data_IF_222917389978
#
_entry.id   IF_222917389978
#
_cell.length_a   1.000
_cell.length_b   1.000
_cell.length_c   1.000
_cell.angle_alpha   90.00
_cell.angle_beta   90.00
_cell.angle_gamma   90.00
#
_symmetry.space_group_name_H-M   'P 1'
#
loop_
_entity.id
_entity.type
_entity.pdbx_description
1 polymer ?
#
# COMPACT_ATOMS: atom_id res chain seq x y z
N UNK A 1 -44.21 -35.10 68.16
CA UNK A 1 -43.94 -33.87 66.79
C UNK A 1 -42.40 -33.42 65.78
N UNK A 2 -41.76 -33.97 65.02
CA UNK A 2 -41.83 -34.24 63.57
C UNK A 2 -42.42 -32.88 62.85
N UNK A 3 -41.22 -32.14 62.57
CA UNK A 3 -40.71 -32.07 61.19
C UNK A 3 -41.50 -31.30 60.61
N UNK A 4 -40.71 -29.71 60.07
CA UNK A 4 -40.61 -29.89 58.44
C UNK A 4 -39.50 -28.79 58.29
N UNK A 5 -37.97 -29.13 57.76
CA UNK A 5 -36.67 -28.34 57.05
C UNK A 5 -37.45 -27.81 56.51
N UNK A 6 -36.62 -26.58 56.18
CA UNK A 6 -36.87 -25.98 54.95
C UNK A 6 -35.22 -25.09 54.97
N UNK A 7 -34.64 -25.64 53.61
CA UNK A 7 -33.39 -25.07 53.17
C UNK A 7 -33.54 -23.66 52.60
N UNK A 8 -32.60 -23.19 52.99
CA UNK A 8 -32.35 -21.74 52.21
C UNK A 8 -30.90 -21.81 51.35
N UNK A 9 -31.68 -22.16 49.88
CA UNK A 9 -31.21 -22.11 48.81
C UNK A 9 -29.97 -20.95 48.51
N UNK A 10 -28.74 -20.97 49.03
CA UNK A 10 -27.97 -19.57 48.39
C UNK A 10 -27.79 -19.77 47.10
N UNK A 11 -28.78 -19.16 46.52
CA UNK A 11 -28.61 -18.69 45.01
C UNK A 11 -27.57 -17.81 45.04
N UNK A 12 -26.02 -17.98 43.95
CA UNK A 12 -24.97 -17.09 43.99
C UNK A 12 -25.40 -16.97 42.25
N UNK A 13 -26.18 -15.70 42.53
CA UNK A 13 -26.10 -14.74 41.24
C UNK A 13 -24.19 -14.44 40.87
N UNK A 14 -24.03 -15.61 39.50
CA UNK A 14 -22.93 -15.43 38.88
C UNK A 14 -23.78 -14.46 38.29
N UNK A 15 -23.49 -13.16 38.37
CA UNK A 15 -23.64 -11.81 37.43
C UNK A 15 -22.52 -12.18 36.24
N UNK A 16 -22.96 -13.05 35.53
CA UNK A 16 -21.88 -12.88 34.10
C UNK A 16 -22.19 -10.73 33.57
N UNK A 17 -20.96 -10.27 34.16
CA UNK A 17 -20.66 -8.94 33.72
C UNK A 17 -20.06 -9.65 32.44
N UNK A 18 -21.10 -9.32 31.32
CA UNK A 18 -21.15 -9.12 29.89
C UNK A 18 -20.92 -7.87 29.92
N UNK A 19 -19.00 -8.04 29.98
CA UNK A 19 -18.92 -6.62 29.55
C UNK A 19 -19.14 -6.14 28.00
N UNK A 20 -20.03 -5.13 27.78
CA UNK A 20 -20.26 -4.55 26.33
C UNK A 20 -19.08 -3.46 26.58
N UNK A 21 -18.12 -4.18 25.62
CA UNK A 21 -17.12 -3.11 24.82
C UNK A 21 -17.77 -1.89 24.57
N UNK A 22 -17.57 -0.76 25.53
CA UNK A 22 -18.00 0.83 25.36
C UNK A 22 -17.13 1.09 24.10
N UNK A 23 -18.52 1.59 22.59
CA UNK A 23 -17.41 1.64 21.27
C UNK A 23 -16.98 3.32 21.55
N UNK A 24 -15.62 3.24 21.48
CA UNK A 24 -15.04 4.48 21.35
C UNK A 24 -15.17 5.43 20.33
N UNK A 25 -14.61 6.58 20.41
CA UNK A 25 -14.47 7.94 19.05
C UNK A 25 -13.49 8.71 18.81
N UNK A 26 -12.88 8.59 17.72
CA UNK A 26 -12.08 9.33 17.51
C UNK A 26 -12.78 10.89 16.12
N UNK A 27 -12.59 12.01 16.59
CA UNK A 27 -12.62 13.31 15.58
C UNK A 27 -11.71 13.69 15.32
N UNK A 28 -11.49 13.98 14.20
CA UNK A 28 -10.74 15.39 12.80
C UNK A 28 -11.68 15.74 12.64
N UNK A 29 -11.16 17.40 13.08
CA UNK A 29 -11.23 18.87 13.24
C UNK A 29 -10.32 19.56 12.10
N UNK A 30 -11.48 20.13 10.76
CA UNK A 30 -10.01 20.42 10.13
C UNK A 30 -9.44 21.97 10.43
N UNK A 31 -9.52 22.64 11.52
CA UNK A 31 -9.23 23.92 11.93
C UNK A 31 -7.72 23.27 12.53
N UNK A 32 -8.24 21.79 13.33
CA UNK A 32 -6.69 21.35 14.52
C UNK A 32 -5.95 20.58 13.36
N UNK A 33 -6.68 19.27 13.00
CA UNK A 33 -5.97 18.12 12.63
C UNK A 33 -5.75 17.96 10.93
N UNK A 34 -4.45 18.74 10.84
CA UNK A 34 -3.73 19.09 9.49
C UNK A 34 -2.71 18.29 8.73
N UNK A 35 -3.23 17.90 7.31
CA UNK A 35 -1.56 17.50 7.17
C UNK A 35 -0.91 18.67 6.62
N UNK A 36 0.52 18.49 6.79
CA UNK A 36 1.63 19.05 6.82
C UNK A 36 2.70 18.89 5.63
N UNK A 37 2.13 18.28 4.70
CA UNK A 37 2.95 17.53 3.29
C UNK A 37 1.74 17.69 2.18
N UNK A 38 2.02 17.72 1.06
CA UNK A 38 1.13 18.22 -0.21
C UNK A 38 0.39 16.65 -0.49
N UNK A 39 0.42 15.65 0.17
CA UNK A 39 -0.29 14.16 0.21
C UNK A 39 -1.16 14.34 0.93
N UNK A 40 -2.39 13.93 0.61
CA UNK A 40 -3.96 13.78 0.89
C UNK A 40 -4.16 12.86 2.27
N UNK A 41 -3.28 13.09 3.23
CA UNK A 41 -3.01 11.76 4.65
C UNK A 41 -3.43 12.58 5.81
N UNK A 42 -4.00 12.21 6.73
CA UNK A 42 -4.20 12.72 8.05
C UNK A 42 -4.41 11.40 8.74
N UNK A 43 -3.54 11.81 10.50
CA UNK A 43 -3.75 10.38 11.29
C UNK A 43 -3.99 10.88 12.71
N UNK A 44 -4.56 10.07 13.54
CA UNK A 44 -5.12 10.66 14.89
C UNK A 44 -5.56 9.24 15.41
N UNK A 45 -5.06 8.90 17.02
CA UNK A 45 -5.17 8.39 17.64
C UNK A 45 -5.86 6.73 17.05
N UNK A 46 -4.91 6.66 16.30
CA UNK A 46 -4.08 4.74 15.61
C UNK A 46 -5.27 4.82 14.22
N UNK A 47 -6.37 5.75 13.74
CA UNK A 47 -7.24 6.13 12.61
C UNK A 47 -5.94 6.74 11.55
N UNK A 48 -5.93 5.90 10.68
CA UNK A 48 -5.64 6.74 9.50
C UNK A 48 -6.69 6.96 8.36
N UNK A 49 -6.70 8.31 7.50
CA UNK A 49 -7.54 8.94 6.45
C UNK A 49 -6.67 9.40 5.38
N UNK A 50 -6.92 8.37 3.69
CA UNK A 50 -6.08 8.63 3.30
C UNK A 50 -7.21 9.16 2.04
N UNK A 51 -7.20 9.58 1.05
CA UNK A 51 -7.79 10.04 -0.30
C UNK A 51 -6.91 10.14 -1.56
N UNK A 52 -6.65 9.85 -2.74
CA UNK A 52 -5.83 10.28 -3.79
C UNK A 52 -5.93 11.58 -3.74
N UNK A 53 -7.16 12.15 -4.08
CA UNK A 53 -7.20 13.61 -4.09
C UNK A 53 -8.53 14.05 -3.34
N UNK A 54 -7.42 14.62 -2.05
CA UNK A 54 -7.95 15.41 -1.41
C UNK A 54 -7.44 15.86 -0.49
N UNK A 55 -7.38 17.66 -0.27
CA UNK A 55 -6.61 18.56 0.11
C UNK A 55 -7.03 18.30 2.01
N UNK A 56 -6.48 17.95 2.82
CA UNK A 56 -6.58 17.92 4.39
C UNK A 56 -5.31 18.88 4.53
N UNK A 57 -4.81 19.76 4.45
CA UNK A 57 -3.87 20.80 4.66
C UNK A 57 -4.72 22.16 5.31
N UNK A 58 -6.08 22.06 4.63
CA UNK A 58 -7.15 23.35 5.21
C UNK A 58 -6.09 24.57 5.07
N UNK A 59 -5.42 25.09 4.15
CA UNK A 59 -4.76 26.17 4.07
C UNK A 59 -5.42 26.97 3.61
N UNK A 60 -6.66 27.65 3.45
CA UNK A 60 -7.61 28.53 3.03
C UNK A 60 -8.74 28.38 3.94
N UNK A 61 -9.13 27.09 3.57
CA UNK A 61 -10.76 26.58 4.48
C UNK A 61 -10.42 26.07 5.39
N UNK A 62 -11.11 26.61 6.31
CA UNK A 62 -11.55 25.78 7.38
C UNK A 62 -12.53 24.62 7.41
N UNK A 63 -12.19 23.63 6.30
CA UNK A 63 -12.58 22.43 6.26
C UNK A 63 -11.55 22.09 5.15
N UNK A 64 -11.75 20.47 5.12
CA UNK A 64 -11.58 19.12 4.76
C UNK A 64 -11.80 19.22 3.07
N UNK A 65 -10.87 19.43 2.07
CA UNK A 65 -12.05 19.78 0.16
C UNK A 65 -11.55 18.12 0.20
N UNK A 66 -12.75 17.59 0.04
CA UNK A 66 -12.45 16.05 -1.23
C UNK A 66 -13.16 16.10 -2.12
N UNK A 67 -12.22 16.02 -3.04
CA UNK A 67 -12.16 16.01 -4.52
C UNK A 67 -13.25 14.85 -4.97
N UNK A 68 -13.78 14.39 -5.97
CA UNK A 68 -13.85 13.35 -6.89
C UNK A 68 -12.95 12.13 -6.69
N UNK A 69 -12.98 11.04 -6.55
CA UNK A 69 -11.66 10.75 -6.29
C UNK A 69 -12.02 8.55 -5.83
N UNK A 70 -11.53 7.63 -6.36
CA UNK A 70 -12.05 6.03 -6.23
C UNK A 70 -11.63 5.46 -5.02
N UNK A 71 -10.57 6.18 -3.87
CA UNK A 71 -9.54 5.73 -3.25
C UNK A 71 -9.82 6.39 -1.68
N UNK A 72 -10.86 6.80 -1.16
CA UNK A 72 -11.07 7.58 -0.33
C UNK A 72 -11.27 5.76 0.64
N UNK A 73 -10.11 5.99 1.50
CA UNK A 73 -9.86 4.97 2.64
C UNK A 73 -9.61 5.52 3.88
N UNK A 74 -10.07 4.89 5.38
CA UNK A 74 -9.57 4.77 6.78
C UNK A 74 -9.50 3.19 6.92
N UNK A 75 -8.73 3.54 7.83
CA UNK A 75 -8.20 2.63 8.09
C UNK A 75 -7.67 2.60 10.05
N UNK A 76 -8.20 1.65 10.65
CA UNK A 76 -8.16 2.00 11.99
C UNK A 76 -6.96 0.46 12.68
N UNK A 77 -6.15 0.60 13.51
CA UNK A 77 -5.61 0.16 14.45
C UNK A 77 -5.86 -0.31 15.77
N UNK A 78 -6.92 0.72 16.02
CA UNK A 78 -7.40 1.08 17.63
C UNK A 78 -8.78 -0.07 17.63
N UNK A 79 -9.30 -0.70 16.82
CA UNK A 79 -10.02 -1.91 16.83
C UNK A 79 -11.02 -1.32 15.35
N UNK A 80 -12.06 -2.50 15.30
CA UNK A 80 -12.86 -2.19 13.97
C UNK A 80 -14.02 -1.32 14.29
N UNK A 81 -13.94 0.02 12.95
CA UNK A 81 -14.62 0.95 12.59
C UNK A 81 -15.97 0.52 12.30
N UNK A 82 -17.32 0.91 13.02
CA UNK A 82 -18.55 0.89 13.63
C UNK A 82 -19.47 2.08 12.89
N UNK A 83 -18.78 3.13 12.83
CA UNK A 83 -19.89 3.92 12.00
C UNK A 83 -18.72 5.63 11.81
N UNK A 84 -18.87 6.03 10.79
CA UNK A 84 -18.02 6.98 10.07
C UNK A 84 -19.23 8.37 10.20
N UNK A 85 -19.30 9.05 10.74
CA UNK A 85 -20.15 10.61 10.80
C UNK A 85 -19.38 11.80 9.91
N UNK A 86 -19.52 11.73 8.69
CA UNK A 86 -18.58 12.82 8.55
C UNK A 86 -19.93 14.32 8.59
N UNK A 87 -19.38 15.67 9.37
CA UNK A 87 -20.18 16.57 10.58
C UNK A 87 -19.53 17.86 9.26
N UNK A 88 -20.76 18.66 9.44
CA UNK A 88 -20.23 20.02 8.89
C UNK A 88 -21.41 21.11 9.90
N UNK A 89 -20.81 22.11 10.06
CA UNK A 89 -21.27 23.25 10.69
C UNK A 89 -22.02 24.03 9.27
N UNK A 90 -22.07 24.43 8.31
CA UNK A 90 -22.52 25.60 7.57
C UNK A 90 -22.59 24.71 5.91
N UNK A 91 -24.09 24.58 5.51
CA UNK A 91 -24.59 24.22 4.21
C UNK A 91 -24.45 23.81 2.61
N UNK A 92 -23.17 24.29 2.80
CA UNK A 92 -22.15 24.25 1.62
C UNK A 92 -22.40 22.78 0.93
N UNK A 93 -21.80 22.70 -0.61
CA UNK A 93 -21.57 21.23 -1.48
C UNK A 93 -20.43 20.22 -0.81
N UNK A 94 -21.32 19.58 -0.29
CA UNK A 94 -21.27 18.06 0.65
C UNK A 94 -20.58 16.86 -0.37
N UNK A 95 -19.31 15.82 0.42
CA UNK A 95 -19.50 15.14 -0.60
C UNK A 95 -20.30 14.09 -0.70
N UNK A 96 -20.76 13.53 -2.19
CA UNK A 96 -21.58 12.25 -2.11
C UNK A 96 -20.09 10.65 -2.14
N UNK A 97 -21.03 10.41 -1.33
CA UNK A 97 -20.43 8.42 -1.04
C UNK A 97 -21.18 8.01 -1.93
N UNK A 98 -21.00 6.97 -2.36
CA UNK A 98 -21.89 6.08 -3.30
C UNK A 98 -21.54 4.52 -3.17
N UNK A 99 -20.75 3.87 -2.99
CA UNK A 99 -19.69 2.84 -2.93
C UNK A 99 -18.97 2.62 -1.92
N UNK A 100 -19.28 2.08 -0.15
CA UNK A 100 -18.73 1.91 0.41
C UNK A 100 -19.18 0.23 0.89
N UNK A 101 -17.90 -0.69 0.97
CA UNK A 101 -18.19 -1.76 1.36
C UNK A 101 -19.66 -2.30 1.04
N UNK A 102 -19.93 -2.32 0.20
CA UNK A 102 -21.80 -2.93 0.36
C UNK A 102 -22.12 -3.51 0.34
N UNK A 103 -21.22 -4.33 1.02
CA UNK A 103 -22.35 -5.50 1.77
C UNK A 103 -21.89 -5.57 2.87
N UNK A 104 -21.19 -4.65 3.62
CA UNK A 104 -21.12 -4.30 4.82
C UNK A 104 -21.74 -3.62 5.64
N UNK A 105 -22.53 -2.16 5.24
CA UNK A 105 -22.98 -1.43 6.07
C UNK A 105 -24.14 -0.63 4.73
N UNK A 106 -25.16 0.56 5.46
CA UNK A 106 -25.74 1.57 4.71
C UNK A 106 -25.24 2.80 5.14
N UNK A 107 -25.57 3.73 3.58
CA UNK A 107 -25.26 5.57 4.44
C UNK A 107 -26.27 5.51 4.92
N UNK A 108 -26.97 6.69 5.92
CA UNK A 108 -28.06 7.48 6.31
C UNK A 108 -28.00 8.90 6.05
N UNK A 109 -29.09 9.37 5.56
CA UNK A 109 -29.37 10.79 5.44
C UNK A 109 -29.03 11.04 6.92
N UNK A 110 -28.17 12.32 7.39
CA UNK A 110 -28.65 13.00 8.47
C UNK A 110 -28.99 14.39 7.93
N UNK A 111 -30.66 15.09 8.06
CA UNK A 111 -31.28 16.07 7.57
C UNK A 111 -31.09 15.90 6.13
N UNK A 112 -32.20 16.84 5.37
CA UNK A 112 -32.42 17.55 3.70
C UNK A 112 -31.91 17.94 4.01
N UNK A 113 -31.06 18.83 2.39
CA UNK A 113 -31.63 17.55 1.57
C UNK A 113 -29.85 17.63 0.79
N UNK A 114 -29.96 16.22 0.21
CA UNK A 114 -29.23 15.60 -0.91
C UNK A 114 -27.74 14.88 -0.43
N UNK A 115 -26.67 14.61 0.23
CA UNK A 115 -26.31 13.75 0.72
C UNK A 115 -25.89 12.97 1.96
N UNK A 116 -25.23 11.84 1.43
CA UNK A 116 -24.75 10.88 2.98
C UNK A 116 -24.13 11.31 4.12
N UNK A 117 -24.09 11.28 5.17
CA UNK A 117 -23.22 11.38 6.20
C UNK A 117 -22.86 11.11 7.17
N UNK A 118 -23.43 9.86 7.44
CA UNK A 118 -23.44 8.94 8.64
C UNK A 118 -23.40 7.75 7.45
N UNK A 119 -22.04 6.76 8.03
CA UNK A 119 -22.38 5.67 7.77
C UNK A 119 -21.99 4.55 8.99
N UNK A 120 -23.32 3.84 8.59
CA UNK A 120 -23.04 2.19 9.72
C UNK A 120 -23.10 1.07 9.17
N UNK A 121 -22.36 0.57 9.30
CA UNK A 121 -21.83 -0.51 8.87
C UNK A 121 -21.49 -1.88 9.90
N UNK A 122 -20.96 -3.31 9.63
CA UNK A 122 -20.93 -4.10 10.05
C UNK A 122 -19.23 -3.68 10.80
N UNK A 123 -18.99 -4.23 11.59
CA UNK A 123 -17.29 -3.78 12.12
C UNK A 123 -16.30 -4.37 11.29
N UNK A 124 -15.38 -3.49 10.89
CA UNK A 124 -14.31 -3.18 9.92
C UNK A 124 -12.88 -2.68 9.99
N UNK A 125 -12.16 -3.34 9.34
CA UNK A 125 -10.94 -2.84 9.92
C UNK A 125 -10.48 -1.69 9.02
N UNK A 126 -11.00 -2.39 7.48
CA UNK A 126 -10.75 -0.96 6.74
C UNK A 126 -12.01 -0.59 6.07
N UNK A 127 -11.89 0.44 5.63
CA UNK A 127 -13.23 1.28 4.97
C UNK A 127 -12.64 2.00 4.01
N UNK A 128 -13.40 1.55 3.13
CA UNK A 128 -13.46 2.57 1.66
C UNK A 128 -14.65 2.83 1.22
N UNK A 129 -14.24 3.99 0.71
CA UNK A 129 -15.60 4.55 -0.41
C UNK A 129 -15.16 5.57 -1.73
N UNK A 130 -15.97 5.77 -2.50
CA UNK A 130 -15.83 6.22 -4.06
C UNK A 130 -16.38 7.66 -3.51
N UNK A 131 -15.84 8.85 -3.55
CA UNK A 131 -16.54 10.01 -3.60
C UNK A 131 -16.90 10.52 -5.28
N UNK A 132 -18.32 10.16 -5.51
CA UNK A 132 -18.86 10.84 -6.69
C UNK A 132 -18.88 12.09 -7.31
N UNK A 133 -19.10 12.95 -6.07
CA UNK A 133 -18.80 14.42 -6.19
C UNK A 133 -18.36 14.83 -4.68
N UNK A 134 -17.66 15.70 -5.25
CA UNK A 134 -15.98 16.43 -4.44
C UNK A 134 -17.34 17.28 -3.49
N UNK A 135 -16.60 17.95 -2.46
CA UNK A 135 -17.53 18.66 -1.20
C UNK A 135 -16.24 18.87 -0.18
N UNK A 136 -17.20 19.72 0.94
CA UNK A 136 -16.11 20.44 1.87
C UNK A 136 -16.65 19.86 3.23
N UNK A 137 -16.53 19.29 4.07
CA UNK A 137 -16.03 18.87 5.46
C UNK A 137 -15.60 19.13 6.42
N UNK A 138 -15.79 19.99 8.05
CA UNK A 138 -15.27 20.41 8.93
C UNK A 138 -14.82 19.42 9.69
N UNK A 139 -14.99 17.71 9.52
CA UNK A 139 -15.22 17.29 10.89
C UNK A 139 -15.41 16.10 10.40
N UNK A 140 -14.74 14.89 10.99
CA UNK A 140 -15.17 13.69 10.43
C UNK A 140 -14.72 12.54 11.74
N UNK A 141 -16.05 12.05 12.06
CA UNK A 141 -15.56 11.12 13.80
C UNK A 141 -15.76 9.84 13.18
N UNK A 142 -15.35 8.59 13.62
CA UNK A 142 -14.62 7.31 13.85
C UNK A 142 -14.98 6.68 15.29
N UNK A 143 -16.67 6.03 15.19
CA UNK A 143 -16.45 5.49 16.14
C UNK A 143 -15.78 3.79 15.92
N UNK A 144 -15.39 3.17 16.57
CA UNK A 144 -14.75 2.06 16.43
C UNK A 144 -14.74 1.10 17.71
N UNK A 145 -15.02 -0.38 17.96
CA UNK A 145 -15.07 -1.31 19.16
C UNK A 145 -13.59 -1.43 19.47
N UNK A 146 -12.99 -0.99 20.62
CA UNK A 146 -11.57 -0.64 21.16
C UNK A 146 -11.55 -2.13 21.33
N UNK A 147 -12.19 -3.25 21.74
CA UNK A 147 -11.91 -4.62 21.87
C UNK A 147 -11.31 -5.56 20.63
N UNK A 148 -12.09 -5.20 19.49
CA UNK A 148 -11.64 -5.77 18.54
C UNK A 148 -10.51 -5.47 18.22
N UNK A 149 -9.87 -4.26 18.77
CA UNK A 149 -8.14 -3.96 18.27
C UNK A 149 -7.77 -4.83 17.46
N UNK A 150 -6.69 -5.49 16.87
CA UNK A 150 -5.98 -6.28 16.30
C UNK A 150 -4.51 -6.36 17.88
N UNK A 151 -4.89 -7.41 18.06
CA UNK A 151 -3.52 -7.66 19.71
C UNK A 151 -2.21 -8.26 19.19
N UNK A 152 -1.94 -8.01 18.29
CA UNK A 152 -0.91 -8.00 17.44
C UNK A 152 -0.99 -6.72 16.29
N UNK A 153 0.38 -6.17 15.79
CA UNK A 153 0.55 -5.72 14.25
C UNK A 153 0.00 -6.99 13.42
N UNK A 154 -0.68 -6.81 12.63
CA UNK A 154 -0.50 -7.40 11.45
C UNK A 154 0.19 -7.36 10.50
N UNK A 155 0.57 -8.95 10.39
CA UNK A 155 1.84 -9.52 9.61
C UNK A 155 1.38 -10.13 8.24
N UNK A 156 2.59 -10.05 7.29
CA UNK A 156 2.55 -11.04 6.18
C UNK A 156 3.46 -12.07 6.13
N UNK A 157 3.42 -13.26 5.65
CA UNK A 157 4.56 -14.25 6.18
C UNK A 157 5.06 -14.51 4.94
N UNK A 158 6.76 -13.74 4.52
CA UNK A 158 7.51 -14.08 3.62
C UNK A 158 8.11 -15.08 3.97
N UNK A 159 8.62 -15.91 2.74
CA UNK A 159 9.34 -17.52 3.14
C UNK A 159 10.43 -17.35 2.06
N UNK A 160 11.80 -17.12 1.91
CA UNK A 160 12.77 -17.14 1.46
C UNK A 160 13.50 -18.51 1.60
N UNK A 161 13.94 -19.39 0.83
CA UNK A 161 14.49 -20.59 0.51
C UNK A 161 16.11 -19.77 0.61
N UNK A 162 16.62 -21.64 0.24
CA UNK A 162 18.05 -21.36 0.06
C UNK A 162 18.83 -20.92 -1.60
N UNK A 163 17.38 -20.50 -2.35
CA UNK A 163 17.75 -20.12 -3.38
C UNK A 163 17.82 -18.69 -3.10
N UNK A 164 17.73 -17.82 -2.10
CA UNK A 164 17.75 -16.43 -1.51
C UNK A 164 16.75 -15.31 -2.34
N UNK A 165 15.78 -15.59 -2.70
CA UNK A 165 14.76 -15.04 -3.98
C UNK A 165 13.46 -15.46 -3.18
N UNK A 166 12.27 -14.77 -3.61
CA UNK A 166 11.08 -14.88 -3.31
C UNK A 166 10.21 -13.94 -3.74
N UNK A 167 9.13 -14.05 -4.16
CA UNK A 167 8.14 -13.50 -4.52
C UNK A 167 6.82 -13.06 -3.56
N UNK A 168 6.29 -11.92 -3.12
CA UNK A 168 5.45 -11.82 -2.66
C UNK A 168 4.13 -10.60 -3.04
N UNK A 169 3.05 -11.19 -2.76
CA UNK A 169 1.94 -9.75 -3.14
C UNK A 169 1.22 -10.10 -1.82
N UNK A 170 -0.17 -8.80 -1.48
CA UNK A 170 -0.58 -8.97 -0.58
C UNK A 170 -1.64 -8.08 -0.85
N UNK A 171 -3.06 -8.39 -0.54
CA UNK A 171 -4.30 -7.20 -0.51
C UNK A 171 -4.34 -6.38 0.42
N UNK A 172 -3.33 -6.56 1.24
CA UNK A 172 -2.87 -5.27 2.09
C UNK A 172 -1.62 -4.51 1.88
N UNK A 173 -1.73 -3.39 1.72
CA UNK A 173 -0.23 -2.27 1.54
C UNK A 173 0.56 -2.90 2.68
N UNK A 174 2.47 -3.43 2.37
CA UNK A 174 3.02 -3.65 3.26
C UNK A 174 4.16 -2.98 3.72
N UNK A 175 4.95 -2.79 4.75
CA UNK A 175 5.78 -1.92 4.69
C UNK A 175 7.28 -2.85 5.25
N UNK A 176 8.07 -1.94 4.27
CA UNK A 176 9.66 -2.68 4.34
C UNK A 176 10.96 -2.19 4.96
N UNK A 177 10.36 -0.84 5.49
CA UNK A 177 10.95 0.03 5.75
C UNK A 177 12.14 -0.34 7.64
N UNK A 178 11.17 -1.19 7.83
CA UNK A 178 11.56 -1.45 9.39
C UNK A 178 12.62 -3.08 8.85
N UNK A 179 12.48 -3.73 7.60
CA UNK A 179 13.52 -5.49 7.72
C UNK A 179 14.44 -5.11 6.82
N UNK A 180 15.55 -5.61 7.79
CA UNK A 180 17.01 -5.66 7.24
C UNK A 180 17.38 -6.66 7.20
N UNK A 181 18.25 -6.77 6.01
CA UNK A 181 18.93 -8.26 5.25
C UNK A 181 17.74 -8.29 3.68
N UNK A 182 16.81 -7.97 3.31
CA UNK A 182 15.81 -8.13 2.29
C UNK A 182 15.96 -6.69 1.28
N UNK A 183 16.07 -6.79 0.20
CA UNK A 183 16.17 -5.81 -0.80
C UNK A 183 14.90 -6.15 -1.90
N UNK A 184 14.00 -5.25 -2.16
CA UNK A 184 12.85 -5.47 -2.99
C UNK A 184 13.29 -5.25 -4.61
N UNK A 185 12.47 -5.59 -5.20
CA UNK A 185 12.96 -5.65 -6.90
C UNK A 185 11.37 -5.47 -7.74
N UNK A 186 11.48 -4.47 -8.59
CA UNK A 186 10.77 -4.48 -9.74
C UNK A 186 10.84 -5.48 -10.88
N UNK A 187 10.04 -6.10 -11.36
CA UNK A 187 10.60 -6.42 -13.35
C UNK A 187 9.96 -5.36 -13.86
N UNK A 188 11.29 -4.69 -14.94
CA UNK A 188 10.92 -3.69 -16.18
C UNK A 188 10.50 -4.42 -17.22
N UNK A 189 11.28 -5.62 -17.41
CA UNK A 189 11.67 -5.63 -18.76
C UNK A 189 11.07 -7.48 -18.50
N UNK A 190 10.19 -8.16 -18.98
CA UNK A 190 10.36 -9.52 -19.44
C UNK A 190 9.87 -9.77 -20.86
N UNK A 191 11.20 -11.20 -21.28
CA UNK A 191 10.59 -11.53 -22.40
C UNK A 191 11.14 -12.95 -22.55
N UNK A 192 10.63 -14.01 -24.09
CA UNK A 192 11.06 -14.76 -24.01
C UNK A 192 12.81 -15.55 -23.64
N UNK A 193 13.81 -14.23 -23.67
CA UNK A 193 15.05 -14.54 -23.46
C UNK A 193 15.54 -13.90 -21.82
N UNK A 194 14.81 -12.75 -21.29
CA UNK A 194 15.58 -12.14 -20.42
C UNK A 194 14.69 -11.52 -19.78
N UNK A 195 14.70 -11.43 -18.42
CA UNK A 195 14.01 -10.78 -17.37
C UNK A 195 14.81 -10.10 -16.57
N UNK A 196 14.45 -8.44 -16.68
CA UNK A 196 15.41 -7.37 -16.06
C UNK A 196 14.59 -6.87 -14.77
N UNK A 197 15.43 -6.79 -13.92
CA UNK A 197 14.65 -5.95 -12.53
C UNK A 197 15.38 -4.53 -11.91
N UNK A 198 14.47 -4.07 -11.62
CA UNK A 198 15.04 -2.65 -10.82
C UNK A 198 14.87 -2.73 -9.87
N UNK A 199 15.69 -2.05 -9.01
CA UNK A 199 15.90 -1.91 -7.32
C UNK A 199 14.23 -1.31 -7.01
N UNK A 200 14.03 -1.26 -5.99
CA UNK A 200 12.81 -0.53 -5.29
C UNK A 200 13.34 0.25 -4.18
N UNK A 201 13.35 1.32 -4.00
CA UNK A 201 13.34 1.76 -2.26
C UNK A 201 12.83 0.82 -1.44
N UNK A 202 13.26 0.42 -0.33
CA UNK A 202 12.37 -0.40 1.32
C UNK A 202 11.36 0.45 1.84
N UNK A 203 10.12 0.66 0.71
CA UNK A 203 9.24 1.30 1.91
C UNK A 203 8.26 0.99 1.76
N UNK A 204 6.79 1.84 1.90
CA UNK A 204 5.71 0.99 1.81
C UNK A 204 5.19 0.64 0.46
N UNK A 205 5.08 -0.82 -0.02
CA UNK A 205 4.57 -1.32 -1.22
C UNK A 205 2.87 -1.34 -1.05
N UNK A 206 2.09 -0.64 -2.05
CA UNK A 206 0.60 -0.44 -1.98
C UNK A 206 0.07 -2.07 -2.28
N UNK A 207 -1.15 -1.98 -1.77
CA UNK A 207 -1.80 -3.25 -1.98
C UNK A 207 -2.19 -4.10 -3.28
N UNK A 208 -2.22 -5.04 -3.79
CA UNK A 208 -2.66 -5.63 -5.03
C UNK A 208 -1.15 -5.19 -5.47
N UNK A 209 0.23 -4.91 -5.15
CA UNK A 209 1.49 -5.52 -5.81
C UNK A 209 2.10 -6.90 -5.55
N UNK A 210 2.73 -7.30 -6.45
CA UNK A 210 3.45 -8.10 -6.17
C UNK A 210 5.28 -7.48 -6.32
N UNK A 211 6.04 -7.91 -5.64
CA UNK A 211 7.42 -7.32 -5.16
C UNK A 211 8.25 -9.08 -5.54
N UNK A 212 9.58 -8.68 -6.28
CA UNK A 212 10.11 -9.61 -6.23
C UNK A 212 11.53 -9.41 -5.03
N UNK A 213 11.68 -10.27 -4.38
CA UNK A 213 12.49 -10.05 -3.30
C UNK A 213 13.50 -11.07 -3.03
N UNK A 214 14.83 -10.56 -2.58
CA UNK A 214 15.90 -10.86 -2.36
C UNK A 214 16.57 -10.94 -0.57
N UNK A 215 16.58 -11.80 -0.27
CA UNK A 215 17.13 -11.84 0.94
C UNK A 215 18.07 -13.30 1.19
N UNK A 216 18.41 -13.54 2.89
CA UNK A 216 18.64 -14.56 3.69
C UNK A 216 17.77 -15.51 3.58
N UNK A 217 17.77 -16.85 3.56
CA UNK A 217 16.79 -17.79 3.44
C UNK A 217 16.33 -17.76 5.13
N UNK A 218 15.05 -17.68 5.11
CA UNK A 218 14.05 -17.72 6.42
C UNK A 218 12.46 -17.31 6.55
N UNK A 219 12.04 -17.27 7.36
CA UNK A 219 10.97 -16.72 7.64
C UNK A 219 11.09 -15.23 7.94
N UNK A 220 10.23 -14.50 7.39
CA UNK A 220 10.25 -12.73 7.65
C UNK A 220 8.69 -12.38 8.17
N UNK A 221 8.35 -12.12 8.95
CA UNK A 221 7.06 -11.06 9.30
C UNK A 221 7.26 -9.81 8.99
N UNK A 222 5.87 -9.70 7.96
CA UNK A 222 6.39 -8.35 7.02
C UNK A 222 5.19 -7.21 7.53
N UNK A 223 5.25 -6.03 8.23
CA UNK A 223 4.52 -5.52 8.96
C UNK A 223 3.00 -4.91 7.65
N UNK A 224 1.77 -5.21 8.05
CA UNK A 224 1.00 -4.16 6.95
C UNK A 224 1.44 -2.69 6.93
N UNK A 225 1.73 -2.11 6.38
CA UNK A 225 1.94 -0.79 6.55
C UNK A 225 0.37 0.23 6.53
N UNK A 226 0.69 1.32 7.50
CA UNK A 226 -0.41 2.28 7.42
C UNK A 226 0.64 3.59 6.88
N UNK A 227 0.19 4.52 6.05
CA UNK A 227 0.84 5.13 5.44
C UNK A 227 0.00 5.54 3.60
N UNK A 228 1.64 6.08 2.97
CA UNK A 228 0.80 6.53 1.88
C UNK A 228 1.84 5.13 0.94
N UNK A 229 1.67 4.29 0.26
CA UNK A 229 2.12 3.80 -0.78
C UNK A 229 3.15 4.39 -1.34
N UNK A 230 4.67 4.28 -2.06
CA UNK A 230 5.23 4.91 -3.68
C UNK A 230 4.82 4.23 -4.15
N UNK A 231 4.19 4.55 -5.48
CA UNK A 231 3.78 3.96 -6.65
C UNK A 231 4.69 3.68 -7.51
N UNK A 232 4.86 2.59 -7.78
CA UNK A 232 5.87 1.72 -8.68
C UNK A 232 5.80 1.80 -10.06
N UNK A 233 6.30 2.44 -10.33
CA UNK A 233 6.37 3.42 -11.94
C UNK A 233 6.53 2.38 -12.90
N UNK A 234 6.79 1.47 -12.83
CA UNK A 234 7.11 0.32 -13.62
C UNK A 234 7.38 -1.12 -13.16
N UNK A 235 6.83 -2.28 -13.02
CA UNK A 235 6.17 -3.46 -12.27
C UNK A 235 5.79 -4.14 -13.46
N UNK A 236 6.47 -5.46 -14.30
CA UNK A 236 5.67 -6.20 -14.81
C UNK A 236 4.93 -7.90 -13.86
N UNK A 237 5.64 -7.86 -13.07
CA UNK A 237 5.09 -8.67 -12.24
C UNK A 237 3.25 -8.63 -11.45
N UNK A 238 2.66 -9.64 -11.83
CA UNK A 238 1.20 -9.29 -11.41
C UNK A 238 0.82 -9.95 -10.10
N UNK A 239 0.14 -9.83 -9.14
CA UNK A 239 -0.09 -9.86 -7.88
C UNK A 239 -1.25 -11.14 -8.08
N UNK A 240 -1.35 -12.18 -6.96
CA UNK A 240 -2.38 -13.12 -7.22
C UNK A 240 -3.01 -12.46 -5.55
N UNK A 241 -2.58 -11.92 -4.64
CA UNK A 241 -2.83 -10.88 -3.95
C UNK A 241 -3.92 -11.42 -2.58
N UNK A 242 -4.09 -12.90 -2.88
CA UNK A 242 -4.99 -14.29 -1.55
C UNK A 242 -5.39 -14.95 -2.24
N UNK A 243 -6.07 -15.15 -3.66
CA UNK A 243 -7.04 -16.26 -4.60
C UNK A 243 -5.68 -16.69 -5.10
N UNK A 244 -6.24 -17.88 -5.53
CA UNK A 244 -5.04 -18.91 -6.23
C UNK A 244 -5.36 -18.09 -8.00
N UNK A 245 -4.24 -18.63 -8.84
CA UNK A 245 -4.68 -18.43 -10.07
C UNK A 245 -4.06 -19.71 -10.81
N UNK A 246 -4.87 -19.79 -11.77
CA UNK A 246 -4.95 -21.18 -12.66
C UNK A 246 -4.46 -20.50 -14.00
N UNK A 247 -3.40 -21.15 -14.19
CA UNK A 247 -2.29 -21.28 -15.32
C UNK A 247 -2.70 -21.76 -16.35
N UNK A 248 -2.89 -20.74 -17.69
CA UNK A 248 -3.39 -21.48 -18.66
C UNK A 248 -2.39 -21.20 -20.20
N UNK A 249 -1.07 -21.67 -18.97
CA UNK A 249 -0.01 -21.76 -19.96
C UNK A 249 1.24 -20.60 -20.77
N UNK A 250 0.23 -19.05 -20.38
CA UNK A 250 1.37 -18.06 -20.78
C UNK A 250 2.03 -17.52 -19.42
N UNK A 251 1.35 -18.08 -18.27
CA UNK A 251 2.28 -17.28 -16.65
C UNK A 251 4.28 -17.90 -16.77
N UNK A 252 4.39 -17.54 -15.97
CA UNK A 252 5.80 -17.76 -15.44
C UNK A 252 5.80 -17.63 -13.94
N UNK A 253 6.30 -18.50 -13.22
CA UNK A 253 6.59 -18.18 -11.72
C UNK A 253 7.77 -18.31 -11.60
N UNK A 254 8.35 -17.73 -10.13
CA UNK A 254 9.75 -17.30 -9.70
C UNK A 254 10.19 -18.94 -9.08
N UNK A 255 11.62 -19.56 -9.80
CA UNK A 255 11.90 -20.71 -9.04
C UNK A 255 13.43 -20.35 -9.08
N UNK A 256 14.10 -21.63 -8.66
CA UNK A 256 15.25 -21.86 -8.81
C UNK A 256 15.78 -23.11 -9.84
N UNK A 257 16.44 -23.00 -11.08
CA UNK A 257 16.46 -23.99 -11.93
C UNK A 257 18.11 -23.85 -12.43
N UNK A 258 19.23 -24.74 -12.49
CA UNK A 258 20.48 -24.58 -13.51
C UNK A 258 21.02 -23.74 -12.93
N UNK A 259 21.15 -23.54 -11.45
CA UNK A 259 21.79 -23.11 -10.97
C UNK A 259 21.74 -21.53 -10.51
N UNK A 260 20.54 -20.88 -10.99
CA UNK A 260 20.06 -19.27 -11.70
C UNK A 260 18.80 -19.51 -10.84
N UNK A 261 18.77 -17.94 -10.15
CA UNK A 261 17.36 -17.19 -10.10
C UNK A 261 16.10 -17.36 -11.18
N UNK A 262 14.84 -17.44 -11.39
CA UNK A 262 14.66 -17.39 -12.67
C UNK A 262 12.78 -17.70 -12.88
N UNK A 263 12.60 -17.30 -13.83
CA UNK A 263 11.08 -17.46 -13.99
C UNK A 263 10.56 -18.57 -14.79
N UNK A 264 10.01 -19.54 -14.31
CA UNK A 264 9.34 -20.69 -14.90
C UNK A 264 8.39 -20.88 -15.38
N UNK A 265 8.11 -21.12 -16.86
CA UNK A 265 6.44 -21.27 -17.88
C UNK A 265 5.54 -22.78 -16.67
N UNK A 266 4.49 -22.04 -15.92
CA UNK A 266 3.53 -22.67 -16.07
C UNK A 266 2.58 -23.45 -16.45
N UNK A 267 2.32 -24.49 -16.33
CA UNK A 267 2.01 -25.44 -17.41
C UNK A 267 0.27 -25.22 -17.18
N UNK A 268 -0.64 -25.50 -18.25
CA UNK A 268 -1.99 -25.02 -17.90
C UNK A 268 -2.71 -26.22 -17.02
N UNK A 269 -3.63 -25.73 -16.82
CA UNK A 269 -4.41 -26.05 -15.67
C UNK A 269 -3.35 -25.95 -13.94
N UNK A 270 -2.42 -26.09 -14.41
CA UNK A 270 -1.50 -25.55 -12.62
C UNK A 270 -1.94 -24.89 -11.91
N UNK A 271 -2.26 -24.81 -10.74
CA UNK A 271 -2.30 -23.64 -9.64
C UNK A 271 -1.03 -22.98 -9.27
N UNK A 272 -1.10 -21.40 -9.38
CA UNK A 272 -0.43 -20.36 -8.96
C UNK A 272 -0.52 -20.26 -7.65
N UNK A 273 -0.06 -20.45 -6.78
CA UNK A 273 -0.13 -19.91 -5.27
C UNK A 273 -0.48 -18.45 -4.83
N UNK A 274 -1.60 -18.16 -4.08
CA UNK A 274 -2.08 -16.69 -3.33
C UNK A 274 -0.77 -16.41 -2.95
N UNK A 275 -0.67 -14.70 -3.24
CA UNK A 275 0.23 -14.42 -1.89
C UNK A 275 1.39 -14.15 -2.79
N UNK A 276 1.74 -14.45 -4.20
CA UNK A 276 2.61 -14.59 -5.25
C UNK A 276 3.04 -13.66 -6.60
N UNK A 277 3.94 -13.42 -6.68
CA UNK A 277 4.42 -13.19 -8.02
C UNK A 277 3.99 -13.66 -8.76
N UNK A 278 3.85 -13.43 -10.10
CA UNK A 278 3.92 -14.02 -11.62
C UNK A 278 4.18 -12.97 -12.48
N UNK A 279 4.71 -13.63 -14.19
CA UNK A 279 5.09 -12.59 -14.98
C UNK A 279 3.92 -13.76 -16.26
N UNK A 280 3.62 -12.60 -17.74
CA UNK A 280 2.90 -13.22 -18.59
C UNK A 280 3.83 -12.79 -19.58
N UNK A 281 4.14 -13.95 -20.67
CA UNK A 281 4.30 -13.29 -22.04
C UNK A 281 3.00 -13.54 -22.68
N UNK A 282 2.75 -12.31 -23.73
CA UNK A 282 2.01 -12.22 -24.78
C UNK A 282 1.95 -13.43 -25.70
N UNK A 283 1.19 -13.86 -25.98
CA UNK A 283 0.49 -15.71 -26.80
C UNK A 283 1.15 -15.41 -27.91
N UNK A 284 1.50 -14.35 -28.69
CA UNK A 284 2.50 -14.55 -30.00
C UNK A 284 3.97 -14.99 -29.44
N UNK A 285 4.58 -15.04 -28.38
CA UNK A 285 5.94 -14.44 -27.82
C UNK A 285 5.86 -16.21 -27.83
N UNK A 286 4.66 -16.81 -27.42
CA UNK A 286 4.98 -18.20 -26.54
C UNK A 286 5.29 -19.32 -27.41
N UNK A 287 5.24 -19.22 -28.65
CA UNK A 287 5.72 -20.39 -29.53
C UNK A 287 7.37 -20.66 -29.36
N UNK A 288 8.52 -19.81 -29.36
CA UNK A 288 9.01 -19.65 -29.49
C UNK A 288 10.38 -19.15 -28.07
N UNK A 289 8.90 -19.15 -27.01
CA UNK A 289 9.94 -18.70 -25.41
C UNK A 289 10.16 -20.12 -25.14
N UNK A 290 11.41 -19.46 -24.32
CA UNK A 290 12.15 -20.37 -23.32
C UNK A 290 11.13 -20.86 -22.06
N UNK A 291 11.13 -22.16 -21.76
CA UNK A 291 10.88 -22.50 -20.91
C UNK A 291 11.22 -22.05 -19.34
N UNK A 292 12.16 -21.59 -19.45
CA UNK A 292 13.17 -21.01 -17.96
C UNK A 292 13.40 -19.78 -18.85
N UNK A 293 13.64 -18.90 -18.01
CA UNK A 293 14.31 -17.02 -18.26
C UNK A 293 14.71 -16.85 -17.25
N UNK A 294 15.99 -15.99 -17.13
CA UNK A 294 17.05 -15.90 -16.20
C UNK A 294 16.30 -14.69 -15.76
N UNK A 295 16.71 -14.54 -14.01
CA UNK A 295 16.70 -12.80 -13.99
C UNK A 295 18.31 -12.23 -13.77
N UNK A 296 17.78 -11.35 -14.78
CA UNK A 296 19.30 -10.64 -15.48
C UNK A 296 19.68 -9.83 -14.28
N UNK A 297 20.76 -9.33 -13.39
CA UNK A 297 21.07 -8.20 -12.35
C UNK A 297 20.41 -7.79 -12.31
N UNK A 298 19.98 -6.71 -11.56
CA UNK A 298 20.07 -5.28 -11.12
C UNK A 298 20.72 -4.47 -11.69
N UNK A 299 20.52 -3.72 -13.07
CA UNK A 299 21.51 -2.80 -13.53
C UNK A 299 21.07 -1.46 -11.97
N UNK A 300 21.83 -0.95 -11.31
CA UNK A 300 21.79 -0.08 -10.95
C UNK A 300 21.96 1.10 -11.75
N UNK A 301 20.54 1.47 -12.68
CA UNK A 301 20.35 2.84 -13.36
C UNK A 301 21.19 3.92 -12.89
N UNK A 302 22.27 3.93 -13.75
CA UNK A 302 22.60 5.50 -13.30
C UNK A 302 21.71 6.53 -13.12
N UNK A 303 20.90 7.27 -12.64
CA UNK A 303 19.97 8.11 -12.16
C UNK A 303 20.74 9.32 -13.14
N UNK A 304 19.99 9.46 -14.42
CA UNK A 304 20.28 10.70 -15.07
C UNK A 304 21.60 10.91 -14.84
N UNK A 305 22.68 11.06 -16.03
CA UNK A 305 23.76 12.74 -16.21
C UNK A 305 22.78 13.49 -16.44
N UNK A 306 22.33 14.60 -15.75
CA UNK A 306 21.26 15.73 -16.03
C UNK A 306 22.26 16.40 -17.47
N UNK A 307 21.96 16.27 -18.35
CA UNK A 307 22.07 16.87 -19.28
C UNK A 307 21.67 18.73 -19.52
N UNK A 308 22.29 19.40 -18.38
CA UNK A 308 22.63 21.02 -18.50
C UNK A 308 23.41 21.54 -19.26
N UNK A 309 22.86 21.98 -20.56
CA UNK A 309 23.49 23.00 -21.55
C UNK A 309 23.58 23.96 -20.21
N UNK A 310 25.13 24.36 -19.76
CA UNK A 310 25.42 24.88 -18.64
C UNK A 310 26.60 25.73 -20.22
N UNK A 311 26.23 26.98 -20.33
CA UNK A 311 26.47 28.02 -20.87
C UNK A 311 28.13 27.87 -21.53
N UNK A 312 28.49 28.06 -23.02
CA UNK A 312 29.66 27.31 -23.74
C UNK A 312 31.02 27.61 -22.85
N UNK A 313 30.57 29.16 -22.20
CA UNK A 313 32.05 29.89 -21.32
C UNK A 313 32.34 29.75 -19.95
N UNK A 314 32.07 28.44 -19.54
CA UNK A 314 32.34 28.17 -18.19
C UNK A 314 33.64 27.27 -18.62
N UNK A 315 34.95 27.57 -17.53
CA UNK A 315 36.27 26.63 -17.40
C UNK A 315 36.30 25.34 -17.26
N UNK A 316 35.73 24.73 -17.90
CA UNK A 316 35.70 22.73 -17.65
C UNK A 316 37.31 22.48 -17.08
N UNK A 317 36.83 21.20 -16.07
CA UNK A 317 38.32 20.84 -15.25
C UNK A 317 37.73 18.94 -15.64
N UNK A 318 39.00 18.25 -15.58
CA UNK A 318 38.89 16.76 -16.11
C UNK A 318 38.49 16.04 -14.40
N UNK A 319 38.53 15.18 -14.01
CA UNK A 319 38.15 14.19 -12.75
C UNK A 319 39.43 14.56 -11.78
N UNK A 320 40.50 14.71 -12.15
CA UNK A 320 41.79 15.23 -11.30
C UNK A 320 41.84 16.42 -11.10
N UNK A 321 40.82 17.39 -10.99
CA UNK A 321 40.37 18.91 -10.76
C UNK A 321 41.13 20.05 -12.07
N UNK A 322 42.28 19.41 -13.25
CA UNK A 322 42.74 20.27 -13.73
C UNK A 322 42.14 20.58 -15.04
N UNK A 323 42.34 22.04 -15.22
CA UNK A 323 41.82 22.65 -16.03
C UNK A 323 42.05 22.25 -17.91
N UNK A 324 40.93 22.05 -18.41
CA UNK A 324 40.79 21.25 -19.83
C UNK A 324 39.94 22.52 -21.10
N UNK A 325 40.59 22.14 -21.85
CA UNK A 325 40.30 23.24 -23.02
C UNK A 325 38.55 22.73 -23.05
N UNK A 326 38.16 24.07 -24.24
CA UNK A 326 36.84 24.48 -24.16
C UNK A 326 36.06 23.04 -25.17
N UNK A 327 36.79 22.66 -26.05
CA UNK A 327 36.35 21.39 -27.02
C UNK A 327 36.94 19.78 -26.70
N UNK A 328 37.03 19.76 -24.92
CA UNK A 328 37.55 18.70 -24.74
C UNK A 328 35.63 17.88 -24.50
N UNK A 329 35.99 16.42 -25.09
CA UNK A 329 34.81 15.63 -25.40
C UNK A 329 35.32 14.63 -24.28
N UNK A 330 34.26 14.24 -23.64
CA UNK A 330 34.00 13.47 -22.60
C UNK A 330 33.30 13.54 -21.17
N UNK A 331 33.81 13.19 -20.02
CA UNK A 331 33.01 13.54 -18.55
C UNK A 331 33.97 14.37 -17.98
N UNK A 332 33.52 15.61 -17.86
CA UNK A 332 34.15 16.90 -17.18
C UNK A 332 33.56 17.34 -16.42
N UNK A 333 33.82 18.74 -15.61
CA UNK A 333 33.15 19.07 -14.05
C UNK A 333 33.68 20.51 -14.64
N UNK A 334 32.20 21.15 -14.73
CA UNK A 334 31.68 22.45 -14.54
C UNK A 334 31.15 23.01 -13.53
N UNK A 335 31.46 23.90 -12.86
CA UNK A 335 30.22 24.44 -11.79
C UNK A 335 30.06 23.71 -10.81
N UNK A 336 31.25 22.84 -10.54
CA UNK A 336 31.15 21.88 -9.46
C UNK A 336 30.12 20.88 -9.72
N UNK A 337 30.07 20.60 -11.10
CA UNK A 337 28.55 19.37 -11.47
C UNK A 337 29.95 18.32 -12.63
N UNK A 338 29.16 17.48 -12.30
CA UNK A 338 29.99 15.82 -13.37
C UNK A 338 28.70 16.13 -14.93
N UNK A 339 29.47 16.44 -15.93
CA UNK A 339 28.78 16.76 -16.82
C UNK A 339 29.24 15.65 -18.16
N UNK A 340 28.59 15.35 -18.98
CA UNK A 340 29.12 14.32 -20.06
C UNK A 340 29.01 15.55 -21.53
N UNK A 341 30.41 15.63 -22.14
CA UNK A 341 30.54 16.65 -23.46
C UNK A 341 30.89 15.94 -24.55
N UNK A 342 29.43 16.17 -25.41
CA UNK A 342 30.13 15.27 -26.88
C UNK A 342 30.91 15.84 -27.83
#
# INVERSE_FOLDING_TARGET
>A
MKSILRFTFFVVMLSLNCGHATADKITFNATIDKSTTADSVITKGGITIMATDADFSCETKKSYKILITRNFHISSTVGKITSIDFGKDDAGKLPLFSESNSSKGKWKKSGSPLTPYLWKGDPTDDFYAFVDKGGLINKITITYDPSTAPTLPRTVTLNISNAGYSTLSSKHPLDFSSIQGLETYAVTEFNQNKAKIQVLDLGIIQANTAVLIKGAPGEYKIPVAIGKPKAIERNLLLPTSNCDVMGNGTQYILTYKKSSVGFIRVRKNSKIAKNRGYLVLDGNEISTSKEFVAVDGATSDIKHAEYNHTDDDATAYDLTGKPIGRHAKGIVIINNKKIIRR
#
